data_IF_115880211230
#
_entry.id   IF_115880211230
#
_cell.length_a   1.000
_cell.length_b   1.000
_cell.length_c   1.000
_cell.angle_alpha   90.00
_cell.angle_beta   90.00
_cell.angle_gamma   90.00
#
_symmetry.space_group_name_H-M   'P 1'
#
loop_
_entity.id
_entity.type
_entity.pdbx_description
1 polymer ?
#
# COMPACT_ATOMS: atom_id res chain seq x y z
N UNK A 1 57.98 85.26 -34.19
CA UNK A 1 58.53 83.96 -34.62
C UNK A 1 57.90 83.36 -33.39
N UNK A 2 56.96 82.34 -34.13
CA UNK A 2 56.55 80.94 -32.85
C UNK A 2 57.04 79.78 -33.06
N UNK A 3 57.32 79.19 -32.39
CA UNK A 3 57.63 77.70 -32.20
C UNK A 3 56.54 77.04 -31.61
N UNK A 4 55.92 76.41 -32.83
CA UNK A 4 54.96 75.37 -32.30
C UNK A 4 55.73 74.37 -31.69
N UNK A 5 55.15 73.78 -30.47
CA UNK A 5 55.00 72.84 -29.46
C UNK A 5 54.07 71.58 -29.39
N UNK A 6 54.17 70.41 -29.82
CA UNK A 6 53.45 69.59 -30.32
C UNK A 6 53.14 68.95 -28.77
N UNK A 7 51.61 68.19 -28.73
CA UNK A 7 51.33 67.73 -27.61
C UNK A 7 51.74 66.19 -27.55
N UNK A 8 52.23 65.63 -26.42
CA UNK A 8 52.45 64.31 -26.05
C UNK A 8 50.96 63.50 -25.61
N UNK A 9 50.90 62.48 -26.56
CA UNK A 9 49.99 61.54 -26.11
C UNK A 9 50.36 60.80 -24.63
N UNK A 10 49.54 60.60 -23.83
CA UNK A 10 49.64 59.89 -22.82
C UNK A 10 49.12 58.10 -23.29
N UNK A 11 50.12 57.34 -23.22
CA UNK A 11 49.28 55.54 -22.98
C UNK A 11 48.87 55.62 -21.58
N UNK A 12 47.27 55.37 -22.06
CA UNK A 12 46.47 54.70 -21.23
C UNK A 12 46.95 53.06 -20.99
N UNK A 13 47.40 53.20 -19.81
CA UNK A 13 47.06 51.84 -19.70
C UNK A 13 46.02 51.01 -19.07
N UNK A 14 45.32 50.29 -20.10
CA UNK A 14 44.10 49.36 -19.68
C UNK A 14 44.46 48.03 -18.98
N UNK A 15 44.86 48.23 -17.68
CA UNK A 15 44.98 46.87 -17.18
C UNK A 15 43.82 45.99 -16.99
N UNK A 16 43.76 45.01 -17.91
CA UNK A 16 42.48 44.09 -17.88
C UNK A 16 42.58 43.45 -16.89
N UNK A 17 41.55 43.70 -15.78
CA UNK A 17 41.48 42.37 -14.62
C UNK A 17 40.91 42.01 -15.06
N UNK A 18 41.69 40.19 -15.48
CA UNK A 18 40.73 39.18 -15.74
C UNK A 18 40.21 38.60 -14.58
N UNK A 19 38.96 38.63 -13.88
CA UNK A 19 38.21 37.88 -13.15
C UNK A 19 38.23 36.97 -13.20
N UNK A 20 39.23 35.71 -13.03
CA UNK A 20 38.93 34.31 -12.77
C UNK A 20 37.70 34.15 -12.27
N UNK A 21 36.33 34.34 -12.55
CA UNK A 21 35.33 33.23 -11.59
C UNK A 21 35.66 31.70 -11.49
N UNK A 22 36.11 31.66 -10.64
CA UNK A 22 36.30 30.31 -10.17
C UNK A 22 34.81 29.69 -9.36
N UNK A 23 33.74 29.88 -10.40
CA UNK A 23 32.35 29.29 -9.92
C UNK A 23 33.02 27.86 -9.38
N UNK A 24 33.28 28.04 -7.71
CA UNK A 24 33.37 27.00 -6.99
C UNK A 24 31.76 25.93 -7.13
N UNK A 25 32.36 25.03 -7.84
CA UNK A 25 30.94 23.73 -8.32
C UNK A 25 31.12 23.33 -7.22
N UNK A 26 29.91 23.64 -6.17
CA UNK A 26 29.57 22.98 -5.27
C UNK A 26 29.27 21.73 -5.56
N UNK A 27 29.78 20.63 -4.53
CA UNK A 27 29.52 18.90 -5.45
C UNK A 27 28.27 19.29 -5.94
N UNK A 28 27.57 19.05 -6.91
CA UNK A 28 26.04 19.00 -7.27
C UNK A 28 25.43 17.69 -6.35
N UNK A 29 24.56 17.84 -5.63
CA UNK A 29 23.82 16.42 -4.72
C UNK A 29 23.85 15.65 -6.09
N UNK A 30 23.85 14.42 -5.09
CA UNK A 30 23.81 13.37 -6.13
C UNK A 30 22.00 12.76 -5.90
N UNK A 31 21.62 12.87 -7.03
CA UNK A 31 20.37 11.74 -6.98
C UNK A 31 19.87 10.66 -5.79
N UNK A 32 21.25 9.84 -5.78
CA UNK A 32 21.28 9.44 -4.79
C UNK A 32 20.94 9.80 -3.32
N UNK A 33 21.68 10.68 -3.36
CA UNK A 33 21.74 11.64 -1.77
C UNK A 33 20.57 12.28 -1.53
N UNK A 34 19.55 13.01 -2.65
CA UNK A 34 18.69 13.60 -2.19
C UNK A 34 17.60 12.70 -2.02
N UNK A 35 17.37 11.63 -2.77
CA UNK A 35 16.52 10.24 -1.82
C UNK A 35 16.45 9.77 -0.75
N UNK A 36 17.97 10.11 -0.60
CA UNK A 36 18.07 9.58 0.82
C UNK A 36 17.62 10.37 1.82
N UNK A 37 17.77 11.97 1.88
CA UNK A 37 17.47 13.25 2.20
C UNK A 37 16.03 12.91 2.37
N UNK A 38 15.06 13.05 0.94
CA UNK A 38 13.67 12.80 0.66
C UNK A 38 13.41 11.59 1.87
N UNK A 39 13.53 10.71 1.96
CA UNK A 39 13.25 9.50 2.76
C UNK A 39 12.90 9.78 4.53
N UNK A 40 14.58 10.40 5.29
CA UNK A 40 14.94 11.14 6.39
C UNK A 40 13.69 11.57 6.18
N UNK A 41 13.77 12.96 5.31
CA UNK A 41 12.45 13.73 6.21
C UNK A 41 11.15 13.72 6.56
N UNK A 42 10.66 12.49 5.28
CA UNK A 42 9.88 11.77 5.46
C UNK A 42 9.33 11.02 6.45
N UNK A 43 9.81 10.25 7.05
CA UNK A 43 10.01 9.69 8.51
C UNK A 43 10.02 10.25 9.44
N UNK A 44 10.41 11.76 9.32
CA UNK A 44 10.52 12.94 9.97
C UNK A 44 9.33 13.52 10.26
N UNK A 45 8.32 12.94 8.92
CA UNK A 45 7.02 13.97 8.94
C UNK A 45 6.82 15.08 8.42
N UNK A 46 8.09 15.47 7.73
CA UNK A 46 8.54 16.84 6.88
C UNK A 46 8.41 16.36 5.21
N UNK A 47 6.99 16.65 5.34
CA UNK A 47 6.28 15.18 3.95
C UNK A 47 6.41 16.72 2.70
N UNK A 48 6.77 18.01 3.09
CA UNK A 48 6.55 18.61 1.85
C UNK A 48 8.06 18.52 1.08
N UNK A 49 9.41 19.02 2.18
CA UNK A 49 10.53 18.41 2.11
C UNK A 49 10.66 17.61 1.63
N UNK A 50 10.32 16.15 1.99
CA UNK A 50 10.65 15.27 1.33
C UNK A 50 10.36 15.07 -0.20
N UNK A 51 8.60 15.48 -0.62
CA UNK A 51 8.47 16.03 -1.79
C UNK A 51 9.25 17.01 -2.67
N UNK A 52 9.47 17.84 -2.03
CA UNK A 52 10.37 18.97 -2.75
C UNK A 52 11.91 18.36 -3.08
N UNK A 53 12.59 17.23 -2.54
CA UNK A 53 13.60 16.46 -2.52
C UNK A 53 13.83 15.59 -3.50
N UNK A 54 12.46 14.64 -3.30
CA UNK A 54 12.00 13.69 -4.33
C UNK A 54 11.75 14.75 -5.81
N UNK A 55 11.40 15.38 -6.20
CA UNK A 55 10.96 16.55 -7.70
C UNK A 55 12.51 17.12 -7.94
N UNK A 56 13.46 17.50 -6.83
CA UNK A 56 14.76 17.71 -7.19
C UNK A 56 16.11 16.61 -7.90
N UNK A 57 15.30 15.41 -7.75
CA UNK A 57 15.93 13.98 -8.18
C UNK A 57 15.27 13.23 -9.68
N UNK A 58 14.43 14.01 -9.91
CA UNK A 58 13.54 13.74 -10.97
C UNK A 58 13.97 14.71 -12.06
N UNK A 59 14.44 16.31 -11.68
CA UNK A 59 15.03 17.16 -12.35
C UNK A 59 16.03 16.89 -12.97
N UNK A 60 16.58 16.77 -12.02
CA UNK A 60 18.72 16.10 -12.02
C UNK A 60 18.67 14.81 -13.28
N UNK A 61 17.65 14.41 -12.81
CA UNK A 61 17.76 12.69 -13.51
C UNK A 61 16.29 12.72 -14.29
N UNK A 62 15.69 12.94 -15.30
CA UNK A 62 14.30 12.92 -15.79
C UNK A 62 13.66 11.20 -16.10
N UNK A 63 15.02 10.20 -15.97
CA UNK A 63 14.55 9.28 -16.80
C UNK A 63 14.78 7.84 -15.12
N UNK A 64 15.19 8.81 -13.93
CA UNK A 64 15.16 7.67 -12.95
C UNK A 64 14.28 7.04 -12.65
N UNK A 65 14.33 6.11 -12.50
CA UNK A 65 13.10 5.26 -12.05
C UNK A 65 12.52 5.01 -10.54
N UNK A 66 13.85 5.18 -9.91
CA UNK A 66 14.05 5.04 -8.47
C UNK A 66 13.63 6.31 -8.24
N UNK A 67 13.85 7.45 -8.58
CA UNK A 67 13.30 8.90 -7.82
C UNK A 67 11.61 9.06 -8.05
N UNK A 68 11.08 8.48 -9.20
CA UNK A 68 9.56 8.38 -9.08
C UNK A 68 9.06 7.22 -8.39
N UNK A 69 10.10 6.35 -8.36
CA UNK A 69 9.24 5.24 -7.38
C UNK A 69 8.89 5.68 -5.95
N UNK A 70 10.29 6.41 -5.38
CA UNK A 70 10.30 6.96 -3.96
C UNK A 70 9.28 8.21 -3.50
N UNK A 71 9.34 9.03 -4.41
CA UNK A 71 7.61 10.11 -4.73
C UNK A 71 6.17 9.56 -4.57
N UNK A 72 6.35 8.51 -5.86
CA UNK A 72 5.30 7.77 -5.35
C UNK A 72 4.81 6.82 -4.08
N UNK A 73 5.88 5.94 -3.43
CA UNK A 73 5.71 5.78 -2.12
C UNK A 73 5.32 7.10 -1.28
N UNK A 74 5.65 7.73 -1.23
CA UNK A 74 5.18 9.21 -0.76
C UNK A 74 3.97 9.67 -0.79
N UNK A 75 3.40 9.51 -1.96
CA UNK A 75 2.03 10.00 -2.49
C UNK A 75 1.51 9.08 -1.75
N UNK A 76 1.29 7.30 -1.69
CA UNK A 76 0.83 6.06 -1.31
C UNK A 76 0.45 6.31 0.22
N UNK A 77 1.80 6.95 1.31
CA UNK A 77 1.56 6.98 2.27
C UNK A 77 0.58 8.01 2.80
N UNK A 78 0.51 9.11 2.02
CA UNK A 78 -0.05 10.02 2.06
C UNK A 78 -1.69 10.49 1.52
N UNK A 79 -2.24 8.93 1.28
CA UNK A 79 -3.47 7.89 0.94
C UNK A 79 -3.41 9.55 -0.57
N UNK A 80 -2.23 9.93 -1.69
CA UNK A 80 -2.61 10.67 -2.81
C UNK A 80 -2.53 9.43 -4.02
N UNK A 81 -3.66 8.85 -4.21
CA UNK A 81 -3.47 7.45 -4.71
C UNK A 81 -3.09 7.66 -6.20
N UNK A 82 -4.07 8.54 -7.00
CA UNK A 82 -3.55 8.91 -8.42
C UNK A 82 -2.43 9.67 -8.52
N UNK A 83 -1.87 10.26 -7.93
CA UNK A 83 -0.21 10.69 -8.04
C UNK A 83 0.47 9.56 -7.76
N UNK A 84 0.48 8.65 -6.87
CA UNK A 84 1.12 7.69 -6.39
C UNK A 84 1.18 6.74 -7.71
N UNK A 85 -0.04 6.32 -8.29
CA UNK A 85 -0.08 5.64 -9.55
C UNK A 85 0.69 6.26 -11.11
N UNK A 86 0.37 7.50 -10.73
CA UNK A 86 1.26 8.04 -11.92
C UNK A 86 2.79 8.25 -11.74
N UNK A 87 2.92 7.91 -10.46
CA UNK A 87 4.68 8.00 -10.47
C UNK A 87 4.90 6.85 -11.04
N UNK A 88 4.05 5.68 -9.56
CA UNK A 88 4.77 4.45 -10.01
C UNK A 88 4.81 3.69 -11.73
N UNK A 89 3.89 4.32 -12.41
CA UNK A 89 3.44 4.30 -13.54
C UNK A 89 4.66 4.59 -14.51
N UNK A 90 5.28 5.72 -14.48
CA UNK A 90 6.60 6.36 -14.68
C UNK A 90 7.92 5.72 -14.23
N UNK A 91 7.66 5.15 -13.04
CA UNK A 91 9.00 4.17 -12.40
C UNK A 91 8.92 3.01 -13.27
N UNK A 92 8.01 2.21 -13.64
CA UNK A 92 7.54 1.06 -14.67
C UNK A 92 8.21 1.66 -15.88
N UNK A 93 7.81 2.54 -16.66
CA UNK A 93 8.31 3.45 -17.94
C UNK A 93 9.54 3.04 -18.25
N UNK A 94 10.18 3.03 -16.87
CA UNK A 94 11.96 3.78 -17.28
C UNK A 94 12.63 2.48 -16.77
N UNK A 95 12.02 1.38 -15.50
CA UNK A 95 12.87 0.13 -15.81
C UNK A 95 11.66 -0.98 -15.17
N UNK A 96 11.24 -1.64 -15.79
CA UNK A 96 10.41 -2.47 -15.82
C UNK A 96 11.11 -3.91 -15.36
N UNK A 97 12.14 -3.78 -14.43
CA UNK A 97 12.57 -5.05 -13.16
C UNK A 97 12.56 -4.19 -12.09
N UNK A 98 11.60 -2.96 -11.90
CA UNK A 98 11.75 -2.52 -11.00
C UNK A 98 10.79 -2.68 -9.26
N UNK A 99 10.61 -4.04 -9.03
CA UNK A 99 10.02 -5.09 -8.47
C UNK A 99 8.69 -4.50 -7.54
N UNK A 100 9.65 -3.40 -6.60
CA UNK A 100 8.76 -3.13 -5.69
C UNK A 100 7.75 -1.91 -6.21
N UNK A 101 7.98 -1.40 -7.00
CA UNK A 101 7.07 -0.37 -8.02
C UNK A 101 5.92 -1.52 -8.60
N UNK A 102 6.20 -2.98 -9.05
CA UNK A 102 4.80 -3.38 -9.01
C UNK A 102 3.95 -3.38 -7.80
N UNK A 103 4.75 -3.74 -6.67
CA UNK A 103 4.19 -4.29 -5.10
C UNK A 103 3.09 -3.20 -5.01
N UNK A 104 3.55 -2.00 -4.72
CA UNK A 104 2.95 -0.49 -4.81
C UNK A 104 2.16 -0.14 -5.54
N UNK A 105 2.34 -0.64 -6.61
CA UNK A 105 0.94 -0.27 -7.76
C UNK A 105 -0.24 -1.39 -7.85
N UNK A 106 0.32 -2.48 -7.43
CA UNK A 106 -0.58 -3.44 -7.14
C UNK A 106 -1.94 -3.02 -5.84
N UNK A 107 -1.00 -2.44 -4.96
CA UNK A 107 -1.57 -2.18 -3.44
C UNK A 107 -2.89 -0.75 -4.09
N UNK A 108 -2.22 0.24 -4.83
CA UNK A 108 -3.18 1.46 -5.42
C UNK A 108 -3.99 0.78 -6.27
N UNK A 109 -4.02 -0.37 -7.30
CA UNK A 109 -4.14 -1.14 -7.96
C UNK A 109 -5.97 -0.99 -7.37
N UNK A 110 -5.91 -2.23 -6.18
CA UNK A 110 -6.53 -2.38 -4.99
C UNK A 110 -7.93 -1.29 -4.47
N UNK A 111 -7.10 -0.70 -3.82
CA UNK A 111 -7.71 0.66 -3.48
C UNK A 111 -8.39 1.36 -4.44
N UNK A 112 -8.60 1.32 -5.66
CA UNK A 112 -9.28 2.17 -6.98
C UNK A 112 -9.92 0.66 -7.11
N UNK A 113 -10.08 0.20 -7.15
CA UNK A 113 -10.82 -1.41 -7.18
C UNK A 113 -10.53 -1.55 -8.63
N UNK A 114 -9.23 -2.00 -9.33
CA UNK A 114 -8.67 -2.43 -10.18
C UNK A 114 -8.52 -3.42 -10.08
N UNK A 115 -9.01 -4.68 -9.40
CA UNK A 115 -8.65 -5.53 -9.05
C UNK A 115 -7.70 -6.83 -9.77
N UNK A 116 -8.09 -6.40 -11.21
CA UNK A 116 -6.98 -7.81 -12.41
C UNK A 116 -5.61 -7.18 -12.12
N UNK A 117 -5.89 -6.09 -12.18
CA UNK A 117 -4.58 -5.43 -12.88
C UNK A 117 -3.45 -5.34 -11.29
N UNK A 118 -5.05 -5.02 -10.23
CA UNK A 118 -3.73 -5.14 -8.94
C UNK A 118 -2.97 -6.89 -8.97
N UNK A 119 -4.19 -7.80 -8.80
CA UNK A 119 -3.77 -9.27 -8.77
C UNK A 119 -2.36 -9.60 -9.92
N UNK A 120 -2.45 -8.86 -11.45
CA UNK A 120 -1.70 -8.78 -12.29
C UNK A 120 -0.09 -8.65 -11.59
N UNK A 121 -0.15 -7.02 -11.15
CA UNK A 121 0.87 -6.35 -10.81
C UNK A 121 1.85 -7.16 -9.36
N UNK A 122 0.96 -7.54 -8.14
CA UNK A 122 1.70 -8.87 -7.68
C UNK A 122 1.93 -10.04 -8.35
N UNK A 123 1.64 -10.62 -8.86
CA UNK A 123 2.01 -11.25 -9.93
C UNK A 123 3.40 -10.82 -10.49
N UNK A 124 3.17 -9.83 -10.87
CA UNK A 124 4.71 -9.41 -11.41
C UNK A 124 5.66 -8.75 -10.72
N UNK A 125 5.33 -8.93 -9.40
CA UNK A 125 5.87 -8.60 -8.36
C UNK A 125 7.15 -9.57 -8.27
N UNK A 126 6.39 -11.04 -7.63
CA UNK A 126 6.57 -12.00 -7.18
C UNK A 126 7.74 -12.89 -8.71
N UNK A 127 7.02 -12.71 -10.19
CA UNK A 127 7.98 -12.97 -11.12
C UNK A 127 9.69 -12.51 -11.00
N UNK A 128 9.73 -11.45 -10.49
CA UNK A 128 11.07 -10.33 -9.91
C UNK A 128 11.53 -10.87 -9.00
N UNK A 129 10.65 -11.17 -7.92
CA UNK A 129 11.28 -11.29 -6.25
C UNK A 129 10.59 -12.57 -5.34
N UNK A 130 10.50 -13.83 -6.42
CA UNK A 130 9.97 -14.94 -6.20
C UNK A 130 9.92 -15.59 -4.59
N UNK A 131 11.24 -14.98 -3.70
CA UNK A 131 11.30 -15.12 -2.46
C UNK A 131 10.54 -14.30 -1.03
N UNK A 132 9.54 -13.42 -2.15
CA UNK A 132 9.22 -12.95 -0.76
C UNK A 132 7.11 -13.30 -1.08
N UNK A 133 7.31 -14.32 -1.86
CA UNK A 133 6.04 -15.13 -1.57
C UNK A 133 5.29 -15.44 -0.31
N UNK A 134 6.16 -15.97 0.71
CA UNK A 134 5.72 -16.10 1.99
C UNK A 134 4.63 -14.80 2.70
N UNK A 135 5.36 -13.79 2.37
CA UNK A 135 4.78 -12.42 2.73
C UNK A 135 3.87 -11.57 1.98
N UNK A 136 3.23 -12.56 0.83
CA UNK A 136 2.57 -11.43 0.17
C UNK A 136 1.00 -11.55 0.20
N UNK A 137 0.52 -11.69 1.49
CA UNK A 137 -0.48 -11.72 1.56
C UNK A 137 -1.53 -11.15 1.03
N UNK A 138 -1.43 -9.35 0.76
CA UNK A 138 -1.96 -8.64 -0.03
C UNK A 138 -2.79 -9.43 -2.06
N UNK A 139 -1.68 -9.93 -2.48
CA UNK A 139 -1.68 -10.79 -3.51
C UNK A 139 -2.57 -11.79 -2.86
N UNK A 140 -3.11 -12.36 -2.10
CA UNK A 140 -4.24 -13.57 -1.86
C UNK A 140 -5.54 -12.83 -1.83
N UNK A 141 -5.98 -11.45 -1.36
CA UNK A 141 -6.92 -10.87 -1.16
C UNK A 141 -6.85 -10.70 -2.31
N UNK A 142 -6.08 -9.96 -2.95
CA UNK A 142 -6.16 -9.46 -4.42
C UNK A 142 -6.84 -10.58 -5.50
N UNK A 143 -6.35 -11.92 -5.46
CA UNK A 143 -6.59 -13.06 -5.91
C UNK A 143 -7.94 -13.23 -5.47
N UNK A 144 -8.72 -13.61 -4.43
CA UNK A 144 -10.10 -13.65 -3.99
C UNK A 144 -11.20 -13.11 -4.46
N UNK A 145 -10.77 -11.52 -4.61
CA UNK A 145 -11.31 -11.01 -5.52
C UNK A 145 -11.68 -10.57 -6.64
N UNK A 146 -10.60 -11.02 -7.67
CA UNK A 146 -10.36 -11.53 -9.26
C UNK A 146 -11.09 -12.71 -9.67
N UNK A 147 -11.87 -13.38 -8.68
CA UNK A 147 -12.30 -14.88 -8.62
C UNK A 147 -10.86 -16.22 -9.11
N UNK A 148 -9.93 -15.82 -8.60
CA UNK A 148 -8.87 -16.30 -8.50
C UNK A 148 -8.36 -17.43 -6.81
N UNK A 149 -9.65 -18.01 -6.70
CA UNK A 149 -9.57 -18.71 -5.59
C UNK A 149 -8.59 -20.08 -5.38
N UNK A 150 -8.41 -20.66 -6.40
CA UNK A 150 -7.15 -21.68 -6.10
C UNK A 150 -5.67 -21.17 -5.85
N UNK A 151 -5.57 -19.99 -6.36
CA UNK A 151 -4.53 -19.27 -6.05
C UNK A 151 -4.36 -18.54 -5.32
N UNK A 152 -5.40 -17.98 -4.82
CA UNK A 152 -5.83 -17.27 -3.50
C UNK A 152 -5.37 -17.99 -2.24
N UNK A 153 -6.13 -19.43 -2.02
CA UNK A 153 -5.92 -20.51 -1.06
C UNK A 153 -4.17 -20.87 -1.40
N UNK A 154 -3.96 -20.92 -2.20
CA UNK A 154 -2.45 -21.08 -2.21
C UNK A 154 -1.82 -19.74 -1.39
N UNK A 155 -1.76 -18.98 -1.39
CA UNK A 155 -0.64 -17.68 -1.56
C UNK A 155 -1.04 -17.70 0.63
N UNK A 156 -1.94 -18.03 1.07
CA UNK A 156 -2.59 -18.16 2.26
C UNK A 156 -1.97 -19.45 2.95
N UNK A 157 -1.99 -20.60 2.15
CA UNK A 157 -1.00 -21.62 2.57
C UNK A 157 0.75 -21.49 3.04
N UNK A 158 0.57 -20.75 2.02
CA UNK A 158 2.36 -19.91 1.76
C UNK A 158 2.64 -19.08 3.22
N UNK A 159 1.64 -18.03 3.34
CA UNK A 159 1.84 -17.15 4.49
C UNK A 159 1.56 -17.96 6.05
N UNK A 160 1.13 -19.15 5.74
CA UNK A 160 0.73 -19.66 7.26
C UNK A 160 2.31 -20.36 7.75
N UNK A 161 3.43 -20.89 6.77
CA UNK A 161 4.83 -21.29 6.91
C UNK A 161 5.48 -20.54 7.49
N UNK A 162 5.34 -18.91 7.68
CA UNK A 162 5.80 -17.81 8.15
C UNK A 162 5.12 -17.50 9.31
N UNK A 163 3.59 -16.88 9.40
CA UNK A 163 2.72 -16.54 10.60
C UNK A 163 1.96 -17.64 10.86
N UNK A 164 1.69 -18.35 11.77
CA UNK A 164 1.17 -19.27 12.17
C UNK A 164 -0.37 -19.13 12.79
N UNK A 165 0.13 -17.98 13.88
CA UNK A 165 -1.25 -17.47 14.77
C UNK A 165 -1.94 -16.25 14.06
N UNK A 166 -2.13 -16.19 12.87
CA UNK A 166 -2.62 -15.14 12.00
C UNK A 166 -4.17 -15.47 11.58
N UNK A 167 -5.30 -15.63 12.92
CA UNK A 167 -6.81 -15.42 12.23
C UNK A 167 -7.46 -15.13 10.77
N UNK A 168 -6.59 -14.18 10.63
CA UNK A 168 -6.91 -13.05 9.52
C UNK A 168 -6.49 -14.29 7.73
N UNK A 169 -5.09 -14.39 8.18
CA UNK A 169 -5.22 -15.65 7.52
C UNK A 169 -5.64 -17.19 6.93
N UNK A 170 -5.89 -17.22 8.23
CA UNK A 170 -6.90 -18.44 8.42
C UNK A 170 -8.28 -18.31 7.35
N UNK A 171 -9.07 -16.99 7.79
CA UNK A 171 -10.11 -16.57 7.43
C UNK A 171 -10.51 -16.22 5.47
N UNK A 172 -9.08 -15.60 5.35
CA UNK A 172 -9.08 -15.39 4.13
C UNK A 172 -8.79 -16.86 2.81
N UNK A 173 -8.29 -18.07 3.78
CA UNK A 173 -7.83 -18.95 3.07
C UNK A 173 -9.55 -19.76 3.18
N UNK A 174 -9.77 -19.95 4.48
CA UNK A 174 -11.39 -19.91 4.86
C UNK A 174 -12.18 -19.80 3.28
N UNK A 175 -12.29 -18.45 3.21
CA UNK A 175 -13.15 -17.87 1.94
C UNK A 175 -13.00 -18.49 0.94
N UNK A 176 -11.56 -18.77 0.16
CA UNK A 176 -11.11 -18.94 -1.00
C UNK A 176 -11.75 -20.07 -0.93
N UNK A 177 -11.91 -20.92 -0.29
CA UNK A 177 -12.04 -22.48 -0.37
C UNK A 177 -13.97 -22.41 -0.26
N UNK A 178 -14.44 -21.54 0.31
CA UNK A 178 -16.08 -21.37 0.66
C UNK A 178 -16.28 -21.13 -1.15
N UNK A 179 -15.76 -20.26 -1.61
CA UNK A 179 -16.10 -19.97 -3.34
C UNK A 179 -15.95 -20.72 -3.91
N UNK A 180 -14.51 -21.99 -3.47
CA UNK A 180 -14.48 -22.41 -4.78
C UNK A 180 -15.04 -23.95 -4.70
N UNK A 181 -15.43 -24.19 -3.37
CA UNK A 181 -16.48 -26.00 -2.56
C UNK A 181 -16.91 -25.91 -2.31
N UNK A 182 -17.55 -24.58 -1.28
CA UNK A 182 -18.73 -24.74 -0.16
C UNK A 182 -17.73 -24.79 1.12
N UNK A 183 -18.69 -24.11 2.53
CA UNK A 183 -18.20 -23.84 3.29
C UNK A 183 -17.93 -25.32 4.17
N UNK A 184 -18.56 -26.41 4.27
CA UNK A 184 -18.24 -27.51 4.67
C UNK A 184 -16.96 -28.09 4.65
N UNK A 185 -16.70 -27.89 3.27
CA UNK A 185 -15.02 -28.35 3.17
C UNK A 185 -14.08 -27.17 3.41
N UNK A 186 -14.63 -25.90 3.05
CA UNK A 186 -13.41 -24.99 4.14
C UNK A 186 -13.43 -25.14 5.46
N UNK A 187 -14.53 -25.32 6.56
CA UNK A 187 -14.32 -25.69 7.85
C UNK A 187 -13.26 -27.01 7.93
N UNK A 188 -13.29 -27.85 6.87
CA UNK A 188 -12.27 -29.39 7.28
C UNK A 188 -10.92 -28.97 6.98
N UNK A 189 -10.66 -27.88 5.66
CA UNK A 189 -9.40 -27.62 5.60
C UNK A 189 -9.03 -26.16 6.38
N UNK A 190 -9.57 -25.67 7.40
CA UNK A 190 -9.24 -24.17 8.16
C UNK A 190 -8.12 -24.31 8.54
N UNK A 191 -7.08 -23.56 8.31
CA UNK A 191 -5.83 -23.57 8.88
C UNK A 191 -6.29 -23.45 10.04
N UNK A 192 -4.92 -24.09 10.82
CA UNK A 192 -5.16 -24.32 11.96
C UNK A 192 -4.33 -23.25 12.60
N UNK A 193 -4.70 -22.27 13.87
CA UNK A 193 -4.73 -21.42 14.59
C UNK A 193 -4.81 -21.74 16.20
N UNK A 194 -3.71 -21.40 16.89
CA UNK A 194 -3.82 -21.68 18.35
C UNK A 194 -4.12 -20.54 19.37
N UNK A 195 -2.87 -19.10 19.12
CA UNK A 195 -3.57 -18.06 19.47
C UNK A 195 -3.59 -16.78 18.80
N UNK A 196 -4.65 -16.42 18.43
CA UNK A 196 -4.20 -14.78 18.38
C UNK A 196 -4.82 -13.93 19.44
N UNK A 197 -3.74 -13.10 19.58
CA UNK A 197 -4.27 -11.73 20.62
C UNK A 197 -5.06 -11.02 20.74
N UNK A 198 -5.50 -10.83 19.48
CA UNK A 198 -6.39 -9.66 18.82
C UNK A 198 -7.42 -9.74 19.49
N UNK A 199 -8.17 -8.58 20.00
CA UNK A 199 -9.53 -9.12 20.00
C UNK A 199 -10.61 -8.53 18.71
N UNK A 200 -11.88 -9.50 18.49
CA UNK A 200 -11.77 -10.48 18.60
C UNK A 200 -11.76 -11.46 17.57
N UNK A 201 -10.32 -11.77 17.40
CA UNK A 201 -9.92 -12.81 16.25
C UNK A 201 -10.10 -14.25 16.49
N UNK A 202 -9.38 -14.33 17.83
CA UNK A 202 -10.13 -16.50 17.95
C UNK A 202 -11.67 -16.47 18.27
N UNK A 203 -12.84 -15.94 18.28
CA UNK A 203 -14.14 -15.91 18.28
C UNK A 203 -14.56 -15.94 16.65
N UNK A 204 -14.07 -15.03 16.22
CA UNK A 204 -13.94 -15.13 14.66
C UNK A 204 -13.79 -16.50 14.32
N UNK A 205 -12.61 -16.77 14.49
CA UNK A 205 -11.81 -17.75 14.08
C UNK A 205 -12.69 -18.99 14.73
N UNK A 206 -13.50 -19.53 15.88
CA UNK A 206 -14.56 -19.78 16.36
C UNK A 206 -15.92 -20.13 15.22
N UNK A 207 -16.01 -18.85 15.04
CA UNK A 207 -17.21 -18.82 14.05
C UNK A 207 -17.43 -19.72 13.01
N UNK A 208 -16.11 -19.66 12.00
CA UNK A 208 -15.73 -19.72 10.78
C UNK A 208 -15.61 -21.29 11.38
N UNK A 209 -14.76 -21.79 12.44
CA UNK A 209 -14.85 -23.46 12.44
C UNK A 209 -16.11 -23.91 12.57
N UNK A 210 -17.25 -23.40 12.89
CA UNK A 210 -18.46 -23.77 13.12
C UNK A 210 -18.85 -24.12 14.63
N UNK A 211 -17.91 -23.55 15.65
CA UNK A 211 -17.85 -23.50 16.64
C UNK A 211 -18.14 -22.06 17.70
N UNK A 212 -19.14 -20.87 17.20
CA UNK A 212 -18.86 -19.75 17.46
C UNK A 212 -20.04 -19.31 16.79
N UNK A 213 -20.64 -18.19 17.22
CA UNK A 213 -21.70 -17.23 16.87
C UNK A 213 -20.99 -15.76 16.55
N UNK A 214 -22.03 -15.30 15.59
CA UNK A 214 -21.62 -13.77 15.46
C UNK A 214 -22.15 -13.13 16.68
N UNK A 215 -23.09 -13.85 17.51
CA UNK A 215 -23.24 -12.75 19.27
C UNK A 215 -21.87 -13.23 20.07
N UNK A 216 -21.47 -13.99 19.98
CA UNK A 216 -19.66 -14.40 20.34
C UNK A 216 -19.02 -12.93 19.85
N UNK A 217 -18.84 -13.32 18.60
CA UNK A 217 -17.76 -12.22 18.32
C UNK A 217 -17.96 -10.74 18.61
N UNK A 218 -19.83 -10.26 18.42
CA UNK A 218 -19.93 -8.93 18.96
C UNK A 218 -19.62 -8.48 20.47
N UNK A 219 -20.09 -9.91 21.29
CA UNK A 219 -20.39 -9.40 22.62
C UNK A 219 -18.75 -9.56 22.98
N UNK A 220 -16.97 -10.20 22.34
CA UNK A 220 -16.36 -10.11 22.95
C UNK A 220 -15.56 -8.49 22.40
N UNK A 221 -16.00 -8.19 21.13
CA UNK A 221 -15.43 -7.05 20.58
C UNK A 221 -15.70 -5.88 21.65
N UNK A 222 -16.51 -6.03 22.49
CA UNK A 222 -17.30 -4.91 23.37
C UNK A 222 -16.75 -5.36 24.56
N UNK A 223 -16.11 -6.12 24.90
CA UNK A 223 -15.97 -6.56 26.43
C UNK A 223 -14.85 -6.15 26.38
N UNK A 224 -14.69 -5.76 28.01
CA UNK A 224 -14.19 -5.18 28.76
C UNK A 224 -14.33 -3.57 29.17
N UNK A 225 -12.83 -2.84 28.78
CA UNK A 225 -13.21 -1.61 29.05
C UNK A 225 -12.02 -0.98 28.31
N UNK A 226 -12.11 -1.12 26.70
CA UNK A 226 -11.26 -0.21 25.91
C UNK A 226 -11.13 1.11 25.52
N UNK A 227 -10.05 1.01 24.92
CA UNK A 227 -10.49 2.97 24.83
C UNK A 227 -11.45 3.12 23.19
N UNK A 228 -11.83 4.03 23.06
CA UNK A 228 -12.72 4.57 21.76
C UNK A 228 -11.96 4.46 21.22
N UNK A 229 -11.00 4.05 20.26
CA UNK A 229 -10.00 3.94 18.89
C UNK A 229 -9.91 2.56 19.08
N UNK A 230 -9.52 1.92 20.30
CA UNK A 230 -10.12 0.12 20.61
C UNK A 230 -10.79 -0.14 19.81
N UNK A 231 -12.13 0.19 20.89
CA UNK A 231 -12.86 -0.24 20.51
C UNK A 231 -13.78 0.17 19.06
N UNK A 232 -13.28 0.80 18.09
CA UNK A 232 -13.48 1.32 17.29
C UNK A 232 -12.94 0.31 15.95
N UNK A 233 -12.06 -0.15 16.18
CA UNK A 233 -10.84 -1.15 15.78
C UNK A 233 -11.50 -2.57 15.68
N UNK A 234 -11.39 -3.20 16.98
CA UNK A 234 -12.50 -4.30 17.44
C UNK A 234 -14.04 -4.80 16.85
N UNK A 235 -14.46 -3.62 16.98
CA UNK A 235 -16.22 -3.51 16.08
C UNK A 235 -15.91 -3.60 14.61
N UNK A 236 -14.89 -2.77 14.13
CA UNK A 236 -14.92 -2.51 12.52
C UNK A 236 -14.28 -4.03 12.16
N UNK A 237 -13.54 -5.03 13.30
CA UNK A 237 -12.91 -6.39 12.90
C UNK A 237 -13.94 -7.16 12.48
N UNK A 238 -14.83 -7.12 13.78
CA UNK A 238 -16.41 -8.44 14.43
C UNK A 238 -16.88 -7.78 13.30
N UNK A 239 -17.28 -6.90 12.77
CA UNK A 239 -18.74 -6.85 11.69
C UNK A 239 -17.76 -7.06 9.91
N UNK A 240 -16.35 -6.77 9.90
CA UNK A 240 -15.91 -6.83 9.02
C UNK A 240 -16.51 -8.27 8.28
N UNK A 241 -15.05 -9.17 9.31
CA UNK A 241 -15.23 -10.82 9.27
C UNK A 241 -16.75 -11.53 9.49
N UNK A 242 -17.71 -10.79 9.95
CA UNK A 242 -19.49 -11.31 10.32
C UNK A 242 -19.73 -11.30 8.82
N UNK A 243 -19.09 -10.00 8.30
CA UNK A 243 -19.78 -9.58 6.72
C UNK A 243 -19.64 -10.77 5.39
N UNK A 244 -18.21 -11.12 5.67
CA UNK A 244 -17.33 -11.98 4.83
C UNK A 244 -18.22 -12.93 4.93
N UNK A 245 -18.15 -13.63 6.16
CA UNK A 245 -18.44 -15.03 6.77
C UNK A 245 -20.55 -15.06 6.23
N UNK A 246 -21.12 -14.37 6.32
CA UNK A 246 -22.50 -14.32 5.86
C UNK A 246 -22.25 -14.01 4.20
N UNK A 247 -21.76 -13.42 3.64
CA UNK A 247 -21.28 -13.46 2.56
C UNK A 247 -21.29 -14.44 1.51
N UNK A 248 -19.93 -15.26 1.95
CA UNK A 248 -19.94 -16.93 1.44
C UNK A 248 -20.80 -18.17 2.10
N UNK A 249 -21.65 -17.47 2.98
CA UNK A 249 -22.90 -18.67 3.64
C UNK A 249 -24.87 -18.18 2.64
N UNK A 250 -24.47 -17.08 1.91
CA UNK A 250 -25.53 -17.11 0.93
C UNK A 250 -26.83 -16.36 2.06
N UNK A 251 -26.26 -15.45 3.10
CA UNK A 251 -27.32 -15.03 3.75
C UNK A 251 -26.54 -13.31 3.39
N UNK A 252 -27.19 -12.87 2.09
CA UNK A 252 -27.05 -11.43 1.59
C UNK A 252 -27.50 -10.31 2.76
N UNK A 253 -28.81 -10.43 3.10
CA UNK A 253 -28.78 -9.36 4.27
C UNK A 253 -27.89 -9.11 5.18
N UNK A 254 -27.50 -10.50 5.69
CA UNK A 254 -26.37 -9.66 7.09
C UNK A 254 -25.32 -9.60 6.24
N UNK A 255 -24.68 -10.33 5.57
CA UNK A 255 -23.25 -10.09 4.82
C UNK A 255 -23.62 -7.92 4.59
N UNK A 256 -24.81 -7.71 3.96
CA UNK A 256 -24.69 -6.00 3.80
C UNK A 256 -24.75 -5.42 5.20
N UNK A 257 -25.59 -5.63 6.20
CA UNK A 257 -25.60 -5.27 7.04
C UNK A 257 -24.39 -4.94 8.09
N UNK A 258 -23.78 -5.85 8.28
CA UNK A 258 -22.18 -6.53 8.67
C UNK A 258 -21.11 -5.29 7.70
N UNK A 259 -21.08 -5.72 6.67
CA UNK A 259 -20.23 -4.92 5.59
C UNK A 259 -20.12 -3.30 5.40
N UNK A 260 -21.30 -2.97 5.65
CA UNK A 260 -21.69 -1.46 5.68
C UNK A 260 -21.34 -0.99 7.19
N UNK A 261 -21.83 -1.97 8.03
CA UNK A 261 -20.91 -1.11 9.93
C UNK A 261 -19.51 -0.92 9.54
N UNK A 262 -18.72 -2.15 8.96
CA UNK A 262 -17.26 -1.85 8.85
C UNK A 262 -17.10 -0.63 8.17
N UNK A 263 -17.39 -0.80 6.75
CA UNK A 263 -17.01 0.17 6.01
C UNK A 263 -17.36 1.90 5.88
N UNK A 264 -18.89 1.92 6.84
CA UNK A 264 -19.42 3.41 6.61
C UNK A 264 -19.35 3.74 8.25
N UNK A 265 -19.81 3.35 9.14
CA UNK A 265 -19.84 3.04 10.32
C UNK A 265 -18.25 3.52 10.99
N UNK A 266 -17.50 2.19 11.44
CA UNK A 266 -16.60 1.53 12.04
C UNK A 266 -15.41 2.11 11.46
N UNK A 267 -14.96 3.02 10.59
CA UNK A 267 -13.85 3.06 9.73
C UNK A 267 -12.93 3.01 10.02
N UNK A 268 -11.83 2.31 9.66
CA UNK A 268 -10.32 2.11 9.59
C UNK A 268 -9.30 2.51 8.99
N UNK A 269 -8.18 3.45 8.91
CA UNK A 269 -7.71 3.97 8.01
C UNK A 269 -6.23 3.08 7.49
N UNK A 270 -6.63 1.32 7.46
CA UNK A 270 -6.01 0.86 7.05
C UNK A 270 -5.83 0.11 5.87
N UNK A 271 -5.24 -0.89 5.33
CA UNK A 271 -5.46 -2.01 3.93
C UNK A 271 -6.68 -2.97 4.44
N UNK A 272 -7.11 -3.29 5.44
CA UNK A 272 -8.33 -4.19 5.55
C UNK A 272 -9.14 -2.83 5.72
N UNK A 273 -9.48 -1.58 6.08
CA UNK A 273 -10.37 -0.49 5.57
C UNK A 273 -10.87 -0.71 4.44
N UNK A 274 -9.71 -0.11 3.24
CA UNK A 274 -9.68 -0.59 2.32
C UNK A 274 -10.96 -1.83 1.38
N UNK A 275 -10.26 -2.84 1.95
CA UNK A 275 -10.94 -4.02 1.58
C UNK A 275 -12.24 -3.91 1.88
N UNK A 276 -12.54 -3.64 2.78
CA UNK A 276 -13.98 -3.39 3.41
C UNK A 276 -14.89 -2.40 2.40
N UNK A 277 -13.96 -1.61 2.30
CA UNK A 277 -14.91 -0.52 1.25
C UNK A 277 -14.81 -0.63 0.04
N UNK A 278 -13.95 -1.70 -0.90
CA UNK A 278 -14.31 -2.17 -1.98
C UNK A 278 -15.03 -3.37 -2.02
N UNK A 279 -15.25 -4.06 -1.04
CA UNK A 279 -16.30 -5.24 -0.49
C UNK A 279 -17.89 -4.13 -0.02
N UNK A 280 -18.04 -3.47 0.00
CA UNK A 280 -19.07 -2.99 0.25
C UNK A 280 -19.61 -1.96 -0.97
N UNK A 281 -18.59 -1.51 -2.09
CA UNK A 281 -18.83 -1.17 -3.25
C UNK A 281 -19.59 -2.30 -4.16
N UNK A 282 -18.88 -3.69 -4.24
CA UNK A 282 -19.45 -4.85 -4.82
C UNK A 282 -20.47 -5.23 -4.35
N UNK A 283 -20.92 -5.50 -3.26
CA UNK A 283 -22.54 -5.71 -2.67
C UNK A 283 -23.57 -4.48 -3.23
N UNK A 284 -23.26 -3.16 -3.06
CA UNK A 284 -24.07 -1.77 -3.84
C UNK A 284 -23.95 -2.45 -5.03
N UNK A 285 -23.41 -2.58 -5.79
CA UNK A 285 -23.57 -3.15 -7.40
C UNK A 285 -24.60 -4.03 -7.43
N UNK A 286 -24.69 -5.04 -6.44
CA UNK A 286 -25.34 -6.58 -6.54
C UNK A 286 -26.85 -6.05 -7.00
N UNK A 287 -27.24 -4.99 -6.06
CA UNK A 287 -28.66 -4.30 -5.85
C UNK A 287 -29.39 -4.02 -7.20
N UNK A 288 -28.53 -3.78 -8.46
CA UNK A 288 -29.27 -3.40 -9.65
C UNK A 288 -29.25 -4.41 -10.45
#
# INVERSE_FOLDING_TARGET
>A
MAMKILPVCPFSRYLAVLVLAFAAKGAEVSVDELLEQAGVSFAKGMRENAIELANNAIEAEPKNARAYYVRGRFYAEMRQVQKAMSDFNRALLFDPSLALAYYHRGAENFILGHIKESAGDFDRFLDLAPGQAPKLWQRGIALYYAGRYEDGRRQFELHQTINRNDVENAVWHFLCVARSSGIDKSRVSLLKVENDPRVPMMQIYALYAGRGSAEEVMKAATAGKPSPPELNERTFYAHFYLGLYFDVAGNEKMAREHIFQAADLFKVDSYMGDVARIHAALLRQQSH
#
